data_IF_907170939180
#
_entry.id   IF_907170939180
#
_cell.length_a   1.000
_cell.length_b   1.000
_cell.length_c   1.000
_cell.angle_alpha   90.00
_cell.angle_beta   90.00
_cell.angle_gamma   90.00
#
_symmetry.space_group_name_H-M   'P 1'
#
loop_
_entity.id
_entity.type
_entity.pdbx_description
1 polymer ?
#
# COMPACT_ATOMS: atom_id res chain seq x y z
N UNK A 1 -4.35 11.50 -11.92
CA UNK A 1 -4.53 10.58 -10.60
C UNK A 1 -5.89 10.66 -9.89
N UNK A 2 -6.98 10.05 -9.65
CA UNK A 2 -8.45 9.96 -8.96
C UNK A 2 -8.23 9.51 -7.41
N UNK A 3 -8.57 10.33 -6.22
CA UNK A 3 -8.45 9.93 -4.87
C UNK A 3 -10.09 9.15 -4.74
N UNK A 4 -10.01 8.45 -3.94
CA UNK A 4 -11.36 7.80 -3.89
C UNK A 4 -11.44 7.60 -2.21
N UNK A 5 -12.59 8.17 -1.71
CA UNK A 5 -12.09 7.64 -0.10
C UNK A 5 -13.81 6.27 0.04
N UNK A 6 -12.69 5.26 0.69
CA UNK A 6 -13.91 4.36 1.48
C UNK A 6 -13.54 2.86 -0.05
N UNK A 7 -13.63 1.77 0.05
CA UNK A 7 -14.21 1.30 -0.89
C UNK A 7 -15.32 1.35 -1.96
N UNK A 8 -16.42 1.02 -1.05
CA UNK A 8 -17.98 0.92 -1.47
C UNK A 8 -18.02 2.27 -2.57
N UNK A 9 -17.18 2.98 -2.14
CA UNK A 9 -17.27 4.81 -3.55
C UNK A 9 -16.90 4.44 -4.29
N UNK A 10 -15.76 3.39 -4.54
CA UNK A 10 -14.88 2.76 -5.72
C UNK A 10 -15.92 1.72 -6.74
N UNK A 11 -15.95 2.66 -8.08
CA UNK A 11 -16.96 1.79 -9.45
C UNK A 11 -16.10 1.72 -10.50
N UNK A 12 -15.66 0.11 -10.49
CA UNK A 12 -14.71 -0.17 -11.63
C UNK A 12 -15.10 0.14 -13.00
N UNK A 13 -15.38 0.66 -13.43
CA UNK A 13 -15.48 0.97 -15.24
C UNK A 13 -14.82 -0.16 -16.28
N UNK A 14 -13.44 -0.90 -15.82
CA UNK A 14 -12.88 -1.73 -15.66
C UNK A 14 -12.57 -2.61 -15.01
N UNK A 15 -11.55 -3.80 -15.49
CA UNK A 15 -10.91 -4.60 -14.71
C UNK A 15 -9.24 -3.77 -14.13
N UNK A 16 -8.66 -4.02 -13.15
CA UNK A 16 -7.91 -3.35 -12.63
C UNK A 16 -6.41 -4.34 -11.98
N UNK A 17 -5.00 -3.41 -12.20
CA UNK A 17 -4.42 -3.77 -11.61
C UNK A 17 -4.23 -3.10 -10.15
N UNK A 18 -3.82 -4.43 -9.49
CA UNK A 18 -4.26 -3.67 -7.55
C UNK A 18 -2.76 -3.88 -6.92
N UNK A 19 -2.09 -2.82 -6.09
CA UNK A 19 -1.39 -3.28 -4.84
C UNK A 19 -2.32 -2.64 -3.96
N UNK A 20 -1.42 -2.93 -2.60
CA UNK A 20 -2.14 -3.02 -1.53
C UNK A 20 -0.95 -2.85 -0.16
N UNK A 21 -0.88 -1.44 0.81
CA UNK A 21 -0.40 -1.15 1.46
C UNK A 21 -0.57 0.00 2.36
N UNK A 22 0.37 0.08 3.35
CA UNK A 22 0.45 1.24 4.35
C UNK A 22 0.96 2.45 3.56
N UNK A 23 1.78 2.29 2.57
CA UNK A 23 3.10 3.11 1.70
C UNK A 23 3.55 4.17 2.77
N UNK A 24 3.41 4.32 3.80
CA UNK A 24 3.59 5.15 4.91
C UNK A 24 5.40 5.82 4.57
N UNK A 25 5.28 6.83 4.24
CA UNK A 25 6.62 6.91 4.10
C UNK A 25 7.12 7.43 2.35
N UNK A 26 6.44 6.42 1.74
CA UNK A 26 6.28 6.42 -0.07
C UNK A 26 7.59 6.11 -0.16
N UNK A 27 8.72 5.71 0.62
CA UNK A 27 9.88 5.22 0.42
C UNK A 27 10.08 4.51 -0.61
N UNK A 28 11.82 4.32 -0.94
CA UNK A 28 12.12 3.69 -2.61
C UNK A 28 11.37 1.96 -3.10
N UNK A 29 11.61 1.45 -1.48
CA UNK A 29 10.83 0.09 -1.68
C UNK A 29 9.54 0.04 -2.42
N UNK A 30 8.33 1.00 -1.58
CA UNK A 30 7.18 1.50 -1.84
C UNK A 30 7.05 1.81 -3.70
N UNK A 31 8.11 2.55 -3.58
CA UNK A 31 7.91 3.30 -5.00
C UNK A 31 8.02 2.45 -6.07
N UNK A 32 8.98 1.38 -6.02
CA UNK A 32 9.34 0.68 -7.40
C UNK A 32 8.11 -0.46 -7.30
N UNK A 33 7.21 -0.73 -5.92
CA UNK A 33 5.72 -1.53 -6.43
C UNK A 33 5.01 -1.27 -7.39
N UNK A 34 5.07 0.36 -7.19
CA UNK A 34 3.79 1.35 -7.44
C UNK A 34 4.13 1.47 -8.63
N UNK A 35 5.62 2.11 -9.30
CA UNK A 35 6.25 1.90 -10.67
C UNK A 35 5.62 0.56 -11.68
N UNK A 36 5.68 -0.08 -10.85
CA UNK A 36 5.82 -2.15 -11.39
C UNK A 36 4.19 -1.94 -11.67
N UNK A 37 3.08 -1.48 -10.89
CA UNK A 37 1.91 -1.67 -11.11
C UNK A 37 2.03 -0.82 -12.30
N UNK A 38 2.15 0.48 -12.36
CA UNK A 38 1.95 1.12 -13.61
C UNK A 38 2.20 0.78 -14.51
N UNK A 39 3.53 0.37 -14.55
CA UNK A 39 4.37 -0.23 -15.90
C UNK A 39 3.01 -1.85 -16.67
N UNK A 40 2.50 -2.69 -15.52
CA UNK A 40 2.07 -3.98 -16.12
C UNK A 40 0.55 -3.59 -16.40
N UNK A 41 -0.13 -2.74 -15.76
CA UNK A 41 -1.26 -1.98 -15.84
C UNK A 41 -1.21 -1.98 -17.40
N UNK A 42 -0.14 -0.96 -17.97
CA UNK A 42 -0.09 -0.32 -19.27
C UNK A 42 -0.01 -1.24 -20.28
N UNK A 43 0.83 -2.37 -19.87
CA UNK A 43 1.11 -3.96 -20.86
C UNK A 43 0.20 -4.70 -20.81
N UNK A 44 -0.94 -4.92 -19.51
CA UNK A 44 -2.00 -5.48 -19.63
C UNK A 44 -3.32 -5.24 -19.94
N UNK A 45 -3.45 -3.91 -20.21
CA UNK A 45 -4.70 -2.85 -20.30
C UNK A 45 -5.56 -2.82 -19.36
N UNK A 46 -4.97 -2.95 -18.19
CA UNK A 46 -5.46 -2.68 -17.01
C UNK A 46 -5.57 -1.01 -16.18
N UNK A 47 -6.48 -0.97 -15.27
CA UNK A 47 -6.47 0.30 -14.77
C UNK A 47 -5.75 0.17 -13.47
N UNK A 48 -4.58 1.25 -13.36
CA UNK A 48 -3.54 1.02 -11.88
C UNK A 48 -4.32 1.48 -11.05
N UNK A 49 -4.44 0.85 -9.74
CA UNK A 49 -5.10 1.18 -8.22
C UNK A 49 -4.16 0.87 -7.43
N UNK A 50 -3.68 1.64 -6.39
CA UNK A 50 -3.45 1.70 -5.23
C UNK A 50 -4.52 1.49 -4.25
N UNK A 51 -4.40 0.29 -3.20
CA UNK A 51 -5.65 0.29 -1.63
C UNK A 51 -4.55 0.85 -0.64
N UNK A 52 -4.50 2.12 0.06
CA UNK A 52 -4.64 2.52 1.04
C UNK A 52 -4.62 2.70 2.25
N UNK A 53 -4.47 2.55 3.21
CA UNK A 53 -5.63 2.30 4.61
C UNK A 53 -5.20 4.00 5.33
N UNK A 54 -6.16 4.33 6.16
CA UNK A 54 -5.96 4.94 7.02
C UNK A 54 -7.38 5.27 8.08
N UNK A 55 -6.96 5.33 9.45
CA UNK A 55 -5.50 5.56 9.83
C UNK A 55 -4.49 4.32 9.94
N UNK A 56 -3.40 4.63 10.09
CA UNK A 56 -2.73 3.32 10.23
C UNK A 56 -2.89 2.26 10.93
N UNK A 57 -2.77 1.10 10.53
CA UNK A 57 -3.20 -0.19 10.84
C UNK A 57 -3.19 -0.63 12.35
N UNK A 58 -1.55 -0.01 12.54
CA UNK A 58 -1.26 -0.20 13.81
C UNK A 58 -1.73 0.61 15.18
N UNK A 59 -2.18 1.75 14.30
CA UNK A 59 -2.96 2.98 15.41
C UNK A 59 -4.50 2.19 15.96
N UNK A 60 -5.00 1.06 15.04
CA UNK A 60 -6.38 0.80 15.62
C UNK A 60 -5.99 -0.76 15.92
N UNK A 61 -5.16 -1.36 15.60
CA UNK A 61 -5.27 -2.75 16.09
C UNK A 61 -4.00 -2.39 17.74
N UNK A 62 -3.28 -2.19 17.90
CA UNK A 62 -2.61 -1.92 19.12
C UNK A 62 -2.82 -1.16 20.19
N UNK A 63 -4.18 -0.33 19.51
CA UNK A 63 -4.19 1.05 20.69
C UNK A 63 -3.17 1.87 20.72
N UNK A 64 -1.80 1.76 19.80
CA UNK A 64 -0.94 2.19 19.83
C UNK A 64 -0.52 3.73 19.19
N UNK A 65 -1.22 4.77 20.21
CA UNK A 65 -0.86 6.36 19.42
C UNK A 65 0.67 6.98 19.55
N UNK A 66 1.69 5.81 20.01
CA UNK A 66 2.64 6.40 19.83
C UNK A 66 3.37 6.06 18.25
N UNK A 67 2.93 5.50 17.83
CA UNK A 67 3.67 5.52 15.98
C UNK A 67 3.22 6.74 15.39
N UNK A 68 4.52 7.42 14.86
CA UNK A 68 4.54 8.66 14.28
C UNK A 68 4.80 8.04 12.66
N UNK A 69 3.14 8.63 12.09
CA UNK A 69 3.51 8.30 10.68
C UNK A 69 4.61 9.25 9.98
N UNK A 70 5.33 8.67 8.99
CA UNK A 70 6.34 9.58 8.30
C UNK A 70 5.65 10.78 7.51
N UNK A 71 4.86 10.97 6.68
CA UNK A 71 4.17 11.83 6.15
C UNK A 71 2.40 11.72 6.39
N UNK A 72 1.61 13.05 6.45
CA UNK A 72 0.60 13.45 6.83
C UNK A 72 -0.38 12.17 5.29
N UNK A 73 -1.82 12.10 5.79
CA UNK A 73 -2.16 11.81 4.53
C UNK A 73 -2.42 12.31 3.00
N UNK A 74 -2.35 13.70 3.06
CA UNK A 74 -2.27 14.59 2.16
C UNK A 74 -1.02 14.69 1.66
N UNK A 75 -0.04 14.90 2.36
CA UNK A 75 1.78 14.16 1.75
C UNK A 75 1.69 13.21 0.92
N UNK A 76 1.15 11.97 1.80
CA UNK A 76 1.12 10.61 1.07
C UNK A 76 0.56 10.79 -0.33
N UNK A 77 -0.64 11.25 -0.56
CA UNK A 77 -1.23 11.09 -1.61
C UNK A 77 -0.33 12.08 -2.68
N UNK A 78 0.24 13.35 -2.41
CA UNK A 78 0.60 14.07 -3.07
C UNK A 78 2.21 13.15 -3.77
N UNK A 79 3.31 12.40 -3.25
CA UNK A 79 3.87 11.44 -3.24
C UNK A 79 4.00 10.70 -4.03
N UNK A 80 2.51 9.39 -3.84
CA UNK A 80 1.61 8.60 -5.17
C UNK A 80 1.79 9.17 -6.47
N UNK A 81 0.82 10.81 -6.20
CA UNK A 81 0.61 11.31 -7.44
C UNK A 81 1.46 11.51 -8.40
N UNK A 82 2.51 11.77 -7.85
CA UNK A 82 3.97 11.83 -8.83
C UNK A 82 4.63 10.65 -9.40
N UNK A 83 3.88 9.64 -9.30
CA UNK A 83 3.92 8.39 -10.03
C UNK A 83 3.61 7.95 -10.90
N UNK A 84 2.20 8.69 -10.99
CA UNK A 84 1.35 8.83 -12.31
C UNK A 84 0.34 7.62 -11.96
N UNK A 85 -0.12 6.90 -10.63
CA UNK A 85 -1.04 6.17 -10.81
C UNK A 85 -2.16 6.61 -11.31
N UNK A 86 -3.19 5.60 -11.75
CA UNK A 86 -4.80 6.46 -12.26
C UNK A 86 -5.47 6.42 -10.90
N UNK A 87 -5.58 5.47 -10.36
CA UNK A 87 -6.62 5.95 -8.84
C UNK A 87 -5.52 5.15 -7.54
N UNK A 88 -5.80 6.17 -6.53
CA UNK A 88 -5.74 5.98 -4.89
C UNK A 88 -7.22 5.11 -3.96
N UNK A 89 -7.18 4.76 -3.58
CA UNK A 89 -8.37 4.05 -2.92
C UNK A 89 -7.75 4.52 -1.09
N UNK A 90 -8.57 4.94 -0.55
CA UNK A 90 -8.18 5.44 0.70
C UNK A 90 -9.37 4.86 1.99
N UNK A 91 -8.84 3.34 1.90
CA UNK A 91 -10.07 2.79 3.17
C UNK A 91 -9.80 3.18 4.72
N UNK A 92 -11.02 3.37 5.13
CA UNK A 92 -10.57 3.78 6.99
C UNK A 92 -10.63 2.37 6.94
N UNK A 93 -9.37 2.44 7.87
CA UNK A 93 -9.06 0.89 8.59
C UNK A 93 -9.88 0.80 9.48
N UNK A 94 -10.45 -0.14 10.42
CA UNK A 94 -11.54 -0.10 11.25
C UNK A 94 -11.42 -1.84 12.16
N UNK A 95 -11.62 -1.24 13.29
CA UNK A 95 -11.37 -3.28 14.16
C UNK A 95 -12.49 -4.20 13.40
N UNK A 96 -13.94 -3.28 12.81
CA UNK A 96 -14.76 -4.17 11.74
C UNK A 96 -14.02 -4.89 10.48
N UNK A 97 -12.72 -4.38 10.01
CA UNK A 97 -12.33 -4.60 8.42
C UNK A 97 -11.05 -5.09 8.85
N UNK A 98 -10.26 -4.80 10.14
CA UNK A 98 -9.77 -5.81 10.56
C UNK A 98 -9.95 -7.61 11.03
N UNK A 99 -11.43 -7.87 11.41
CA UNK A 99 -11.65 -8.83 11.37
C UNK A 99 -12.05 -9.70 10.19
N UNK A 100 -12.30 -9.10 9.02
CA UNK A 100 -12.38 -9.99 7.87
C UNK A 100 -11.25 -11.38 7.70
N UNK A 101 -11.59 -12.09 7.48
CA UNK A 101 -11.03 -13.65 7.16
C UNK A 101 -10.09 -13.50 5.91
N UNK A 102 -9.14 -14.26 5.64
CA UNK A 102 -8.68 -14.15 4.53
C UNK A 102 -9.61 -13.85 2.81
N UNK A 103 -10.49 -15.06 3.09
CA UNK A 103 -10.98 -15.50 1.98
C UNK A 103 -12.50 -14.48 1.76
N UNK A 104 -12.81 -13.91 3.02
CA UNK A 104 -13.62 -12.60 2.67
C UNK A 104 -13.30 -11.48 2.20
N UNK A 105 -12.15 -11.14 2.42
CA UNK A 105 -10.93 -10.07 2.12
C UNK A 105 -10.93 -10.23 0.33
N UNK A 106 -10.80 -11.13 0.13
CA UNK A 106 -10.31 -11.57 -1.25
C UNK A 106 -12.04 -11.39 -2.07
N UNK A 107 -13.02 -12.55 -1.40
CA UNK A 107 -14.63 -12.62 -2.32
C UNK A 107 -14.87 -10.97 -2.45
N UNK A 108 -14.77 -10.27 -1.15
CA UNK A 108 -15.36 -9.23 -1.55
C UNK A 108 -14.84 -7.84 -1.86
N UNK A 109 -13.35 -7.70 -1.48
CA UNK A 109 -13.02 -7.07 -1.20
C UNK A 109 -11.62 -6.64 -3.19
N UNK A 110 -11.25 -7.80 -3.20
CA UNK A 110 -10.22 -7.98 -4.17
C UNK A 110 -11.27 -7.83 -5.55
N UNK A 111 -12.06 -9.38 -5.68
CA UNK A 111 -12.82 -9.71 -7.09
C UNK A 111 -13.85 -8.89 -6.72
N UNK A 112 -15.30 -8.80 -5.82
CA UNK A 112 -16.55 -8.05 -6.20
C UNK A 112 -16.15 -6.59 -6.27
N UNK A 113 -15.85 -5.85 -4.96
CA UNK A 113 -15.17 -4.76 -5.23
C UNK A 113 -14.60 -3.92 -6.21
N UNK A 114 -13.70 -4.55 -6.60
CA UNK A 114 -12.64 -4.04 -7.17
C UNK A 114 -11.72 -4.02 -8.34
N UNK A 115 -12.96 -5.42 -9.02
CA UNK A 115 -12.84 -6.48 -10.17
C UNK A 115 -11.20 -6.21 -10.61
N UNK A 116 -10.31 -6.93 -9.55
CA UNK A 116 -9.07 -7.23 -9.75
C UNK A 116 -8.51 -7.89 -10.60
N UNK A 117 -7.63 -8.39 -11.90
CA UNK A 117 -7.19 -9.54 -12.82
C UNK A 117 -5.69 -9.21 -12.57
N UNK A 118 -5.11 -8.25 -11.75
CA UNK A 118 -3.18 -8.59 -11.52
C UNK A 118 -3.48 -7.94 -9.92
N UNK A 119 -2.80 -8.60 -8.90
CA UNK A 119 -2.37 -8.05 -7.71
C UNK A 119 -1.09 -8.15 -8.03
N UNK A 120 -0.50 -6.92 -7.67
CA UNK A 120 1.28 -6.61 -7.25
C UNK A 120 1.54 -6.78 -5.93
N UNK A 121 2.25 -7.02 -4.66
CA UNK A 121 2.46 -6.99 -3.51
C UNK A 121 3.83 -7.78 -3.18
N UNK A 122 4.39 -6.88 -2.29
CA UNK A 122 5.52 -7.00 -1.78
C UNK A 122 5.61 -8.56 -1.07
N UNK A 123 7.06 -8.95 -1.07
CA UNK A 123 7.04 -10.56 -0.36
C UNK A 123 6.76 -10.58 1.12
N UNK A 124 6.76 -10.07 1.71
CA UNK A 124 6.08 -9.68 3.18
C UNK A 124 4.88 -9.18 3.55
N UNK A 125 4.03 -9.13 2.69
CA UNK A 125 2.35 -9.13 2.81
C UNK A 125 1.65 -10.05 3.21
N UNK A 126 1.04 -9.45 4.63
CA UNK A 126 0.05 -10.29 5.18
C UNK A 126 -0.92 -9.85 5.31
N UNK A 127 -2.13 -10.52 5.18
CA UNK A 127 -3.62 -9.79 5.33
C UNK A 127 -4.74 -11.03 6.33
N UNK A 128 -5.76 -9.97 6.16
CA UNK A 128 -7.24 -11.47 6.63
C UNK A 128 -6.60 -10.92 8.33
N UNK A 129 -7.62 -11.47 8.95
CA UNK A 129 -7.50 -11.34 10.83
C UNK A 129 -6.32 -12.16 10.99
N UNK A 130 -6.02 -11.45 12.12
CA UNK A 130 -4.54 -11.78 12.71
C UNK A 130 -3.64 -11.84 11.55
N UNK A 131 -3.54 -11.10 10.35
CA UNK A 131 -2.45 -11.30 9.51
C UNK A 131 -1.99 -12.77 9.25
N UNK A 132 -2.95 -13.63 9.26
CA UNK A 132 -2.84 -15.19 9.17
C UNK A 132 -2.46 -15.60 7.61
N UNK A 133 -3.00 -14.71 6.48
CA UNK A 133 -2.83 -15.00 5.21
C UNK A 133 -1.21 -14.19 5.19
N UNK A 134 -0.73 -15.20 3.87
CA UNK A 134 0.70 -14.74 3.25
C UNK A 134 -0.04 -14.67 1.55
N UNK A 135 1.33 -14.40 0.74
CA UNK A 135 1.28 -14.24 -0.63
C UNK A 135 0.96 -15.63 -1.09
N UNK A 136 1.12 -16.55 -0.64
CA UNK A 136 0.82 -18.03 -1.34
C UNK A 136 -0.58 -18.40 -0.99
N UNK A 137 -1.01 -17.55 -0.23
CA UNK A 137 -2.78 -17.53 0.11
C UNK A 137 -3.36 -16.92 -1.39
N UNK A 138 -2.87 -15.59 -1.25
CA UNK A 138 -3.42 -15.06 -2.32
C UNK A 138 -3.08 -15.61 -3.70
N UNK A 139 -1.87 -16.23 -4.12
CA UNK A 139 -1.70 -16.72 -5.47
C UNK A 139 -2.68 -17.90 -5.63
N UNK A 140 -2.86 -18.70 -4.26
CA UNK A 140 -3.57 -19.82 -4.31
C UNK A 140 -5.39 -19.33 -4.61
N UNK A 141 -5.82 -18.39 -4.60
CA UNK A 141 -7.20 -17.10 -4.29
C UNK A 141 -7.12 -16.99 -5.85
N UNK A 142 -6.03 -16.45 -6.52
CA UNK A 142 -5.82 -16.46 -7.54
C UNK A 142 -6.31 -17.30 -9.32
N UNK A 143 -5.69 -18.47 -8.59
CA UNK A 143 -6.47 -19.76 -9.34
C UNK A 143 -7.64 -19.13 -9.37
N UNK A 144 -8.61 -19.69 -8.05
CA UNK A 144 -10.35 -19.63 -8.00
C UNK A 144 -11.12 -18.56 -8.15
N UNK A 145 -10.43 -17.89 -8.57
CA UNK A 145 -10.88 -16.39 -8.74
C UNK A 145 -10.40 -15.74 -9.83
N UNK A 146 -9.98 -16.31 -10.35
CA UNK A 146 -9.48 -15.61 -11.82
C UNK A 146 -8.63 -14.17 -12.00
N UNK A 147 -7.47 -14.00 -11.00
CA UNK A 147 -6.55 -12.87 -11.15
C UNK A 147 -5.35 -13.68 -10.84
N UNK A 148 -4.22 -12.91 -11.66
CA UNK A 148 -2.83 -12.92 -11.79
C UNK A 148 -2.43 -12.61 -10.08
N UNK A 149 -1.04 -12.84 -9.71
CA UNK A 149 -0.38 -12.62 -8.44
C UNK A 149 1.26 -12.52 -8.57
N UNK A 150 1.84 -11.34 -8.50
CA UNK A 150 3.24 -10.82 -8.58
C UNK A 150 3.11 -10.56 -7.88
N UNK A 151 4.56 -11.27 -7.15
CA UNK A 151 5.54 -11.08 -5.71
C UNK A 151 6.91 -10.92 -5.71
N UNK A 152 6.80 -9.27 -5.92
CA UNK A 152 8.00 -8.75 -5.38
C UNK A 152 8.57 -9.33 -4.71
N UNK A 153 10.21 -9.72 -4.45
CA UNK A 153 11.06 -10.52 -4.16
C UNK A 153 11.58 -9.46 -2.66
N UNK A 154 12.67 -9.81 -2.15
CA UNK A 154 13.35 -9.12 -1.02
C UNK A 154 14.49 -8.74 -1.37
N UNK A 155 14.88 -9.38 -2.21
CA UNK A 155 15.87 -8.30 -3.07
C UNK A 155 15.72 -7.70 -4.20
N UNK A 156 14.69 -7.32 -4.81
CA UNK A 156 14.19 -6.29 -5.67
C UNK A 156 13.92 -5.52 -4.60
N UNK A 157 13.25 -5.41 -3.57
CA UNK A 157 13.27 -4.09 -1.83
C UNK A 157 14.00 -4.02 -1.47
N UNK A 158 15.02 -4.92 -1.10
CA UNK A 158 16.27 -4.51 -0.45
C UNK A 158 17.27 -4.22 -0.97
N UNK A 159 17.71 -4.23 -1.82
CA UNK A 159 18.53 -3.58 -2.56
C UNK A 159 19.18 -2.16 -2.10
N UNK A 160 17.92 -1.97 -0.78
CA UNK A 160 18.51 -0.71 -0.08
C UNK A 160 18.25 -0.76 0.91
N UNK A 161 17.94 -2.14 1.71
CA UNK A 161 17.76 -2.28 2.78
C UNK A 161 16.30 -1.71 3.64
N UNK A 162 15.14 -1.05 2.89
CA UNK A 162 14.54 -0.04 3.33
C UNK A 162 13.10 -0.71 4.42
N UNK A 163 12.89 0.02 5.21
CA UNK A 163 11.39 -0.15 6.00
C UNK A 163 10.78 1.31 6.52
N UNK A 164 9.79 1.33 6.41
CA UNK A 164 9.22 2.60 7.31
C UNK A 164 9.75 2.87 8.38
N UNK A 165 9.98 1.32 9.37
CA UNK A 165 10.72 1.08 10.53
C UNK A 165 12.28 2.12 10.59
N UNK A 166 12.43 1.91 9.63
CA UNK A 166 14.20 2.08 9.67
C UNK A 166 14.08 3.58 9.05
N UNK A 167 13.14 4.32 8.22
CA UNK A 167 13.40 5.52 8.39
C UNK A 167 12.64 6.60 9.33
N UNK A 168 11.38 5.84 10.32
CA UNK A 168 11.15 6.47 11.61
C UNK A 168 12.37 6.23 12.67
N UNK A 169 13.38 5.33 12.83
CA UNK A 169 14.50 5.26 13.94
C UNK A 169 15.47 6.73 13.50
N UNK A 170 16.02 6.42 11.60
CA UNK A 170 16.96 7.21 11.49
C UNK A 170 16.61 8.92 11.56
N UNK A 171 14.95 9.19 11.58
CA UNK A 171 14.68 10.68 11.94
C UNK A 171 14.72 11.15 13.47
N UNK A 172 14.08 9.49 13.92
CA UNK A 172 14.26 10.09 15.74
C UNK A 172 15.49 10.32 16.40
N UNK A 173 16.62 9.54 15.76
CA UNK A 173 17.95 9.71 16.03
C UNK A 173 19.14 10.95 15.53
N UNK A 174 18.05 11.79 14.58
CA UNK A 174 18.70 12.56 13.41
C UNK A 174 19.22 12.29 12.32
N UNK A 175 19.44 11.09 12.26
CA UNK A 175 19.84 10.28 11.33
C UNK A 175 19.09 10.82 9.74
N UNK A 176 19.40 12.65 9.22
CA UNK A 176 18.44 12.77 8.20
C UNK A 176 18.88 12.28 7.12
N UNK A 177 20.52 12.24 6.48
CA UNK A 177 21.15 11.40 5.40
C UNK A 177 20.66 10.53 5.61
N UNK A 178 20.54 9.24 6.16
CA UNK A 178 19.97 8.35 5.91
C UNK A 178 18.00 7.86 5.83
N UNK A 179 18.00 8.77 6.50
CA UNK A 179 16.09 8.89 5.92
C UNK A 179 16.11 9.20 4.73
N UNK A 180 16.65 10.58 4.29
CA UNK A 180 16.75 10.99 2.95
C UNK A 180 17.10 9.99 1.58
N UNK A 181 18.07 9.08 1.74
CA UNK A 181 18.69 8.25 1.05
C UNK A 181 17.64 7.07 1.23
N UNK A 182 16.38 6.46 2.14
CA UNK A 182 15.72 6.02 2.27
C UNK A 182 14.33 6.33 1.24
N UNK A 183 13.99 7.43 1.60
CA UNK A 183 13.04 7.85 0.09
C UNK A 183 13.34 8.50 -0.34
N UNK A 184 14.34 8.61 -0.72
CA UNK A 184 15.03 9.26 -2.17
C UNK A 184 14.60 10.58 -2.78
N UNK A 185 14.54 11.33 -1.30
CA UNK A 185 14.19 12.70 -1.34
C UNK A 185 14.25 13.53 -0.23
N UNK A 186 14.79 14.52 -0.34
CA UNK A 186 14.85 15.22 1.51
C UNK A 186 13.42 15.08 2.29
N UNK A 187 12.95 14.42 3.55
CA UNK A 187 12.62 14.47 4.62
C UNK A 187 12.07 15.87 4.55
N UNK A 188 10.49 16.17 4.54
CA UNK A 188 10.23 17.75 5.07
C UNK A 188 8.86 17.30 6.05
N UNK A 189 8.60 18.44 6.64
CA UNK A 189 7.69 18.55 7.83
C UNK A 189 6.94 19.89 7.23
N UNK A 190 5.91 19.74 7.56
CA UNK A 190 4.65 20.89 7.24
C UNK A 190 4.20 21.12 8.12
N UNK A 191 3.77 22.14 8.46
CA UNK A 191 3.31 22.89 9.70
C UNK A 191 2.81 24.21 10.02
N UNK A 192 2.21 25.02 10.46
CA UNK A 192 1.55 26.39 10.80
C UNK A 192 3.10 27.05 11.73
N UNK A 193 3.31 28.31 10.98
CA UNK A 193 4.42 29.14 12.09
C UNK A 193 3.47 29.46 12.81
N UNK A 194 3.76 30.14 13.97
CA UNK A 194 3.34 30.66 15.23
C UNK A 194 4.37 31.13 16.26
#
# INVERSE_FOLDING_TARGET
MKVIYGIDNYKPLNSCALTIGTFDGVHVGHQKIIKRLVSVSKKKNLHPVDLTFFPHPRMILQSDTSIKIIYTLEEKIHLIKKINIGTIIIHPFSKSFSRMTANEFVRDVIVKSLSVRYLIIGYDHRFGRNREATVDNLINCGFTYGFEVEKIEAKEIESVNVSSTKIRNAIKTGDISKANKYLNRPFRITGKVV
#
